data_IF_078425441530
#
_entry.id   IF_078425441530
#
_cell.length_a   1.000
_cell.length_b   1.000
_cell.length_c   1.000
_cell.angle_alpha   90.00
_cell.angle_beta   90.00
_cell.angle_gamma   90.00
#
_symmetry.space_group_name_H-M   'P 1'
#
loop_
_entity.id
_entity.type
_entity.pdbx_description
1 polymer ?
#
# COMPACT_ATOMS: atom_id res chain seq x y z
N UNK A 1 -5.20 -6.29 -11.05
CA UNK A 1 -4.57 -5.34 -10.47
C UNK A 1 -5.14 -4.05 -9.88
N UNK A 2 -4.37 -3.44 -8.96
CA UNK A 2 -5.38 -2.51 -8.54
C UNK A 2 -4.14 -1.04 -8.87
N UNK A 3 -4.50 0.00 -9.10
CA UNK A 3 -3.57 0.77 -9.38
C UNK A 3 -3.92 2.37 -8.48
N UNK A 4 -3.55 3.26 -8.03
CA UNK A 4 -3.52 4.90 -7.60
C UNK A 4 -2.59 5.51 -7.63
N UNK A 5 -3.05 6.79 -7.69
CA UNK A 5 -1.87 7.51 -7.80
C UNK A 5 -1.66 8.26 -6.39
N UNK A 6 -0.48 8.75 -5.64
CA UNK A 6 -0.62 9.66 -4.77
C UNK A 6 0.81 10.53 -4.83
N UNK A 7 1.46 11.47 -4.13
CA UNK A 7 2.42 12.51 -3.73
C UNK A 7 3.03 12.48 -2.46
N UNK A 8 4.13 12.29 -2.64
CA UNK A 8 5.24 12.01 -0.79
C UNK A 8 4.87 13.57 -0.43
N UNK A 9 4.08 13.61 0.73
CA UNK A 9 4.05 15.06 1.64
C UNK A 9 4.91 15.41 2.66
N UNK A 10 4.74 16.42 2.96
CA UNK A 10 5.77 17.06 4.27
C UNK A 10 5.66 15.91 5.43
N UNK A 11 4.48 15.70 6.07
CA UNK A 11 4.52 14.86 7.50
C UNK A 11 4.96 13.14 7.22
N UNK A 12 5.17 12.86 5.80
CA UNK A 12 5.83 12.08 5.64
C UNK A 12 7.21 11.38 5.95
N UNK A 13 8.11 12.74 5.72
CA UNK A 13 9.04 12.92 5.81
C UNK A 13 9.62 12.63 7.28
N UNK A 14 10.70 11.66 7.74
CA UNK A 14 11.85 12.31 8.77
C UNK A 14 12.35 13.44 8.93
N UNK A 15 13.17 13.65 10.05
CA UNK A 15 14.21 14.98 9.99
C UNK A 15 15.35 14.24 9.06
N UNK A 16 16.16 13.80 8.28
CA UNK A 16 16.68 13.47 7.42
C UNK A 16 15.63 13.70 5.89
N UNK A 17 14.61 13.95 5.76
CA UNK A 17 14.11 14.37 4.96
C UNK A 17 13.89 13.24 3.75
N UNK A 18 13.88 11.89 4.62
CA UNK A 18 13.38 10.43 3.93
C UNK A 18 12.29 10.02 4.20
N UNK A 19 11.28 8.94 3.91
CA UNK A 19 9.90 9.40 3.97
C UNK A 19 10.00 8.12 4.97
N UNK A 20 9.15 7.98 6.18
CA UNK A 20 9.18 7.15 7.21
C UNK A 20 8.69 5.37 6.98
N UNK A 21 9.36 4.78 7.27
CA UNK A 21 8.66 3.53 7.19
C UNK A 21 7.22 3.38 7.49
N UNK A 22 6.60 4.06 8.16
CA UNK A 22 4.92 3.91 8.40
C UNK A 22 4.33 4.89 7.43
N UNK A 23 4.92 5.67 6.81
CA UNK A 23 4.54 6.29 6.03
C UNK A 23 4.09 5.27 4.41
N UNK A 24 5.43 4.90 4.10
CA UNK A 24 5.36 4.23 3.35
C UNK A 24 4.36 2.77 3.55
N UNK A 25 4.29 2.30 4.45
CA UNK A 25 3.07 1.09 4.98
C UNK A 25 1.62 1.65 4.57
N UNK A 26 1.50 3.08 5.19
CA UNK A 26 0.40 3.91 4.43
C UNK A 26 -0.16 3.85 3.11
N UNK A 27 0.79 3.63 2.27
CA UNK A 27 0.32 4.39 0.95
C UNK A 27 0.36 2.50 0.38
N UNK A 28 1.20 1.92 1.14
CA UNK A 28 0.01 0.19 0.73
C UNK A 28 -0.86 -0.43 1.55
N UNK A 29 -1.12 -0.08 2.47
CA UNK A 29 -2.64 -0.21 3.11
C UNK A 29 -3.60 0.39 2.66
N UNK A 30 -3.61 1.94 1.76
CA UNK A 30 -4.72 2.61 1.04
C UNK A 30 -4.88 2.08 0.11
N UNK A 31 -3.81 1.37 -0.55
CA UNK A 31 -3.79 0.56 -1.97
C UNK A 31 -4.59 -0.44 -1.79
N UNK A 32 -4.24 -1.16 -0.53
CA UNK A 32 -5.68 -2.70 -0.77
C UNK A 32 -6.79 -2.13 0.11
N UNK A 33 -6.76 -0.82 0.93
CA UNK A 33 -8.08 0.03 1.05
C UNK A 33 -9.44 -0.05 0.23
N UNK A 34 -8.78 0.80 -0.98
CA UNK A 34 -9.12 1.33 -2.25
C UNK A 34 -9.18 0.05 -3.20
N UNK A 35 -8.72 -0.86 -3.30
CA UNK A 35 -9.03 -1.90 -4.00
C UNK A 35 -10.24 -2.65 -3.36
N UNK A 36 -10.41 -3.50 -2.25
CA UNK A 36 -11.86 -3.81 -1.57
C UNK A 36 -12.49 -2.83 -1.74
N UNK A 37 -12.40 -1.14 -1.82
CA UNK A 37 -13.78 -0.47 -2.02
C UNK A 37 -14.31 -0.89 -3.52
N UNK A 38 -13.02 -0.90 -4.39
CA UNK A 38 -13.39 -1.09 -5.66
C UNK A 38 -14.18 -2.32 -6.18
N UNK A 39 -14.23 -3.54 -5.36
CA UNK A 39 -14.87 -4.31 -5.76
C UNK A 39 -16.17 -4.52 -4.77
N UNK A 40 -16.61 -3.53 -4.03
CA UNK A 40 -17.63 -3.64 -3.11
C UNK A 40 -17.90 -3.71 -1.82
N UNK A 41 -16.35 -3.94 -1.14
CA UNK A 41 -16.18 -4.27 0.19
C UNK A 41 -16.01 -2.58 0.87
N UNK A 42 -15.90 -1.66 1.04
CA UNK A 42 -15.56 -0.40 1.16
C UNK A 42 -16.15 -0.41 2.83
N UNK A 43 -15.74 0.75 3.65
CA UNK A 43 -15.45 0.46 5.13
C UNK A 43 -17.07 0.13 5.57
N UNK A 44 -18.07 0.87 4.93
CA UNK A 44 -19.58 0.71 5.59
C UNK A 44 -20.04 -0.21 5.04
N UNK A 45 -19.60 -0.98 4.41
CA UNK A 45 -19.95 -2.22 3.21
C UNK A 45 -19.10 -3.47 4.59
N UNK A 46 -18.13 -3.22 5.09
CA UNK A 46 -17.52 -4.05 5.76
C UNK A 46 -18.05 -4.25 7.07
N UNK A 47 -18.64 -2.70 7.52
CA UNK A 47 -19.52 -3.04 9.00
C UNK A 47 -20.41 -3.66 8.77
N UNK A 48 -21.12 -3.27 7.77
CA UNK A 48 -22.52 -3.95 7.74
C UNK A 48 -22.56 -5.46 8.00
N UNK A 49 -21.21 -5.85 7.39
CA UNK A 49 -20.90 -7.73 6.90
C UNK A 49 -20.82 -7.82 8.55
N UNK A 50 -20.20 -6.76 9.87
CA UNK A 50 -19.09 -7.22 10.78
C UNK A 50 -17.92 -7.86 10.66
N UNK A 51 -17.34 -7.54 9.45
CA UNK A 51 -16.03 -7.72 8.99
C UNK A 51 -15.00 -6.78 9.33
N UNK A 52 -14.04 -7.02 9.51
CA UNK A 52 -12.80 -6.37 9.41
C UNK A 52 -11.53 -6.96 8.89
N UNK A 53 -10.02 -6.35 7.82
CA UNK A 53 -8.80 -6.92 7.93
C UNK A 53 -8.29 -6.44 8.85
N UNK A 54 -7.24 -7.51 8.95
CA UNK A 54 -6.07 -7.51 9.56
C UNK A 54 -4.56 -7.80 9.71
N UNK A 55 -3.68 -6.60 8.91
CA UNK A 55 -2.23 -7.10 8.54
C UNK A 55 -1.72 -7.59 9.49
N UNK A 56 -1.14 -8.44 9.51
CA UNK A 56 -0.50 -9.38 10.83
C UNK A 56 1.02 -9.32 10.11
N UNK A 57 1.57 -9.33 8.70
CA UNK A 57 2.46 -9.33 8.49
C UNK A 57 2.97 -8.44 7.25
N UNK A 58 4.23 -7.61 7.28
CA UNK A 58 4.73 -7.29 6.38
C UNK A 58 5.86 -7.50 5.87
N UNK A 59 6.63 -7.79 4.23
CA UNK A 59 7.71 -8.16 3.88
C UNK A 59 7.90 -6.81 3.11
N UNK A 60 8.67 -6.13 3.16
CA UNK A 60 8.74 -4.89 2.46
C UNK A 60 10.60 -4.66 1.91
N UNK A 61 10.67 -4.55 0.88
CA UNK A 61 12.17 -4.40 -0.14
C UNK A 61 11.54 -2.97 -0.53
N UNK A 62 12.87 -1.93 0.42
CA UNK A 62 13.10 -0.96 -0.22
C UNK A 62 14.44 -0.66 -1.45
N UNK A 63 13.92 0.14 -2.43
CA UNK A 63 14.96 0.73 -3.50
C UNK A 63 15.29 1.75 -3.10
N UNK A 64 15.36 2.81 -4.07
CA UNK A 64 16.02 3.82 -3.81
C UNK A 64 15.29 5.08 -3.00
N UNK A 65 15.53 6.11 -2.07
CA UNK A 65 15.36 6.86 -1.19
C UNK A 65 14.07 7.43 -2.71
N UNK A 66 13.31 7.38 -1.83
CA UNK A 66 11.37 8.30 -2.08
C UNK A 66 11.90 9.53 -1.89
N UNK A 67 11.78 10.82 -2.85
CA UNK A 67 11.85 11.92 -2.52
C UNK A 67 10.62 12.98 -2.29
N UNK A 68 10.89 13.61 -1.44
CA UNK A 68 9.34 14.86 -0.72
C UNK A 68 8.87 14.97 -2.57
N UNK A 69 8.06 15.09 -2.17
CA UNK A 69 6.62 15.68 -3.29
C UNK A 69 6.90 15.22 -4.87
N UNK A 70 7.74 13.61 -4.49
CA UNK A 70 7.99 12.75 -5.29
C UNK A 70 6.22 11.67 -5.74
N UNK A 71 5.80 12.11 -6.77
CA UNK A 71 4.80 11.33 -7.42
C UNK A 71 5.06 9.69 -7.54
N UNK A 72 4.12 9.16 -6.88
CA UNK A 72 4.09 7.93 -6.84
C UNK A 72 2.96 7.32 -7.74
N UNK A 73 2.75 5.83 -8.23
CA UNK A 73 2.25 5.02 -8.25
C UNK A 73 1.96 3.66 -7.61
N UNK A 74 1.23 3.52 -7.04
CA UNK A 74 1.03 2.26 -5.89
C UNK A 74 0.22 1.41 -6.59
N UNK A 75 0.59 0.52 -6.77
CA UNK A 75 -0.05 -1.34 -7.68
C UNK A 75 -0.17 -2.32 -6.30
N UNK A 76 -1.51 -3.18 -5.99
CA UNK A 76 -1.71 -3.98 -5.45
C UNK A 76 -2.50 -5.16 -6.03
N UNK A 77 -2.14 -6.47 -5.44
CA UNK A 77 -3.13 -7.47 -6.14
C UNK A 77 -3.00 -8.48 -4.83
N UNK A 78 -4.16 -8.99 -4.82
CA UNK A 78 -4.33 -10.72 -4.06
C UNK A 78 -3.79 -11.46 -5.17
N UNK A 79 -2.93 -12.62 -4.43
CA UNK A 79 -2.68 -13.49 -5.04
C UNK A 79 -2.84 -14.75 -4.68
N UNK A 80 -3.19 -14.87 -3.29
CA UNK A 80 -3.21 -16.25 -2.56
C UNK A 80 -3.98 -16.50 -1.14
N UNK A 81 -4.76 -17.20 -1.37
CA UNK A 81 -5.47 -17.30 0.13
C UNK A 81 -5.49 -18.39 0.64
N UNK A 82 -5.57 -18.85 2.04
CA UNK A 82 -5.22 -19.80 3.11
C UNK A 82 -6.55 -19.94 4.07
N UNK A 83 -7.61 -20.17 3.90
CA UNK A 83 -8.75 -19.82 4.68
C UNK A 83 -8.99 -18.21 5.12
N UNK A 84 -8.95 -17.84 5.93
CA UNK A 84 -9.15 -16.27 6.20
C UNK A 84 -8.16 -15.69 6.08
N UNK A 85 -6.77 -16.33 5.92
CA UNK A 85 -5.36 -15.51 5.48
C UNK A 85 -5.63 -15.46 3.64
N UNK A 86 -5.13 -13.94 3.84
CA UNK A 86 -5.12 -13.84 2.49
C UNK A 86 -3.65 -13.00 2.68
N UNK A 87 -2.84 -13.30 1.21
CA UNK A 87 -1.48 -12.73 0.46
C UNK A 87 -1.98 -11.48 -0.48
N UNK A 88 -1.02 -10.55 -0.29
CA UNK A 88 -1.54 -9.70 -1.14
C UNK A 88 -0.05 -8.69 -1.64
N UNK A 89 0.15 -8.92 -3.03
CA UNK A 89 1.59 -8.10 -3.46
C UNK A 89 1.30 -6.65 -3.43
N UNK A 90 2.16 -6.11 -3.56
CA UNK A 90 2.39 -4.30 -3.65
C UNK A 90 3.96 -4.08 -4.43
N UNK A 91 3.57 -2.77 -4.87
CA UNK A 91 4.91 -2.03 -5.83
C UNK A 91 4.60 -1.22 -6.00
N UNK A 92 5.88 0.10 -5.70
CA UNK A 92 5.34 1.41 -5.42
C UNK A 92 6.53 1.77 -6.56
N UNK A 93 6.32 2.53 -7.35
CA UNK A 93 6.64 2.93 -9.07
C UNK A 93 6.86 4.51 -9.32
N UNK A 94 8.05 4.96 -9.59
CA UNK A 94 8.24 6.53 -9.57
C UNK A 94 7.22 7.31 -10.89
N UNK A 95 7.19 8.33 -11.28
CA UNK A 95 6.97 8.96 -12.28
C UNK A 95 7.19 8.35 -13.82
N UNK A 96 8.85 7.76 -13.49
CA UNK A 96 9.78 7.40 -14.97
C UNK A 96 9.38 5.67 -14.55
N UNK A 97 8.34 4.88 -13.66
CA UNK A 97 7.66 3.19 -13.83
C UNK A 97 9.19 2.82 -13.09
N UNK A 98 10.49 3.46 -12.64
CA UNK A 98 11.21 2.58 -11.51
C UNK A 98 10.35 2.15 -10.43
N UNK A 99 10.82 0.73 -10.06
CA UNK A 99 10.52 0.44 -9.08
C UNK A 99 11.27 0.61 -7.63
N UNK A 100 10.64 1.71 -6.61
CA UNK A 100 11.16 2.00 -5.39
C UNK A 100 10.38 1.45 -4.30
N UNK A 101 9.47 -0.06 -4.38
CA UNK A 101 9.58 -0.08 -2.99
C UNK A 101 8.57 -2.14 -3.79
N UNK A 102 9.13 -2.94 -3.10
CA UNK A 102 8.02 -4.29 -3.68
C UNK A 102 7.74 -4.63 -2.23
N UNK A 103 6.38 -5.00 -1.87
CA UNK A 103 6.40 -6.00 -0.43
C UNK A 103 4.89 -6.59 -0.83
N UNK A 104 4.98 -7.60 0.14
CA UNK A 104 4.34 -8.62 0.21
C UNK A 104 3.28 -8.68 1.69
N UNK A 105 1.83 -8.59 2.04
CA UNK A 105 1.56 -8.84 3.41
C UNK A 105 0.71 -9.66 3.64
N UNK A 106 0.03 -10.46 4.83
CA UNK A 106 -0.59 -11.29 5.30
C UNK A 106 -1.42 -10.91 6.28
#
# INVERSE_FOLDING_TARGET
MYTYQTVVRYEDLDAQGRVKIPAILNYLENAAVLNAAAVGYDMDRMAELDLCWVVMCWDVKLGRRIRWNEALTVETWPYQFYGSIGKRGFRILSAQGEVLAEADSW
#
